data_IF_853434874836
#
_entry.id   IF_853434874836
#
_cell.length_a   1.000
_cell.length_b   1.000
_cell.length_c   1.000
_cell.angle_alpha   90.00
_cell.angle_beta   90.00
_cell.angle_gamma   90.00
#
_symmetry.space_group_name_H-M   'P 1'
#
loop_
_entity.id
_entity.type
_entity.pdbx_description
1 polymer ?
#
# COMPACT_ATOMS: atom_id res chain seq x y z
N UNK A 1 13.05 -7.56 6.73
CA UNK A 1 14.29 -8.44 6.41
C UNK A 1 14.76 -8.29 5.16
N UNK A 2 16.36 -8.20 5.21
CA UNK A 2 16.84 -8.08 4.17
C UNK A 2 16.38 -9.42 2.97
N UNK A 3 16.03 -8.90 1.84
CA UNK A 3 15.54 -9.95 0.64
C UNK A 3 16.36 -11.26 -0.23
N UNK A 4 17.47 -11.34 0.34
CA UNK A 4 18.68 -12.01 0.25
C UNK A 4 18.15 -13.96 0.19
N UNK A 5 17.64 -14.09 0.71
CA UNK A 5 17.86 -15.44 1.24
C UNK A 5 16.42 -16.46 1.12
N UNK A 6 14.82 -15.89 0.76
CA UNK A 6 13.79 -16.83 0.17
C UNK A 6 14.16 -18.19 -0.70
N UNK A 7 14.69 -18.83 -0.02
CA UNK A 7 14.73 -20.32 -0.80
C UNK A 7 14.02 -21.64 -1.39
N UNK A 8 12.89 -21.28 -0.03
CA UNK A 8 11.67 -22.61 -0.13
C UNK A 8 10.45 -21.46 -0.21
N UNK A 9 9.65 -22.25 -0.26
CA UNK A 9 7.61 -22.07 -0.53
C UNK A 9 7.79 -21.84 1.55
N UNK A 10 7.93 -22.55 1.93
CA UNK A 10 8.11 -22.52 3.27
C UNK A 10 8.54 -20.79 3.92
N UNK A 11 9.54 -20.53 3.75
CA UNK A 11 9.86 -19.30 4.30
C UNK A 11 9.23 -18.59 2.72
N UNK A 12 8.72 -18.48 1.92
CA UNK A 12 8.09 -17.69 1.32
C UNK A 12 6.56 -17.64 1.76
N UNK A 13 5.64 -18.48 2.11
CA UNK A 13 4.64 -18.23 3.24
C UNK A 13 4.72 -17.61 4.65
N UNK A 14 6.05 -17.87 5.29
CA UNK A 14 6.29 -17.15 6.29
C UNK A 14 6.01 -15.41 6.12
N UNK A 15 7.32 -15.15 5.10
CA UNK A 15 7.16 -14.04 4.47
C UNK A 15 5.88 -13.09 4.23
N UNK A 16 5.29 -14.19 3.32
CA UNK A 16 3.90 -13.66 3.23
C UNK A 16 2.63 -13.24 3.90
N UNK A 17 2.93 -14.20 5.03
CA UNK A 17 1.88 -14.39 5.90
C UNK A 17 2.34 -13.05 7.23
N UNK A 18 3.63 -12.72 7.00
CA UNK A 18 3.92 -11.32 7.86
C UNK A 18 3.69 -9.84 7.49
N UNK A 19 3.75 -10.24 5.67
CA UNK A 19 3.41 -9.03 4.84
C UNK A 19 1.87 -8.81 5.10
N UNK A 20 1.11 -9.85 5.15
CA UNK A 20 -0.66 -10.19 4.35
C UNK A 20 -1.12 -10.27 6.09
N UNK A 21 -0.74 -9.95 7.13
CA UNK A 21 -1.36 -9.60 8.38
C UNK A 21 -2.50 -9.11 8.10
N UNK A 22 -3.38 -9.78 8.29
CA UNK A 22 -5.14 -8.95 8.71
C UNK A 22 -4.65 -7.90 9.23
N UNK A 23 -5.22 -6.33 8.66
CA UNK A 23 -5.09 -5.41 9.12
C UNK A 23 -5.21 -5.04 10.67
N UNK A 24 -4.62 -5.26 11.70
CA UNK A 24 -4.87 -5.63 12.93
C UNK A 24 -5.50 -5.27 13.44
N UNK A 25 -6.56 -5.92 14.32
CA UNK A 25 -7.35 -5.16 15.29
C UNK A 25 -6.77 -4.62 16.47
N UNK A 26 -7.09 -3.22 16.09
CA UNK A 26 -6.64 -2.03 17.20
C UNK A 26 -6.12 -2.29 18.39
N UNK A 27 -5.08 -3.10 18.55
CA UNK A 27 -4.74 -3.12 20.28
C UNK A 27 -3.57 -2.17 20.94
N UNK A 28 -3.92 -1.12 21.37
CA UNK A 28 -3.13 -0.45 22.03
C UNK A 28 -2.72 1.20 21.99
N UNK A 29 -3.62 2.01 22.09
CA UNK A 29 -3.58 3.18 22.65
C UNK A 29 -2.58 4.50 21.81
N UNK A 30 -2.66 4.88 20.64
CA UNK A 30 -2.84 5.71 19.88
C UNK A 30 -3.74 7.17 19.97
N UNK A 31 -2.95 8.10 19.99
CA UNK A 31 -3.92 9.72 20.68
C UNK A 31 -4.34 10.19 18.60
N UNK A 32 -5.09 9.25 18.30
CA UNK A 32 -5.55 9.22 16.68
C UNK A 32 -6.88 8.89 16.72
N UNK A 33 -7.64 10.02 15.46
CA UNK A 33 -9.36 9.21 15.09
C UNK A 33 -9.13 7.71 14.09
N UNK A 34 -8.50 6.74 14.82
CA UNK A 34 -8.98 5.81 13.83
C UNK A 34 -10.15 5.04 13.51
N UNK A 35 -10.35 5.67 11.50
CA UNK A 35 -11.42 5.19 11.10
C UNK A 35 -11.51 4.08 10.01
N UNK A 36 -12.27 3.07 10.69
CA UNK A 36 -12.06 1.80 9.56
C UNK A 36 -13.06 2.36 8.38
N UNK A 37 -12.54 1.72 7.14
CA UNK A 37 -12.87 2.02 5.55
C UNK A 37 -13.17 0.71 5.07
N UNK A 38 -14.44 0.12 5.00
CA UNK A 38 -15.12 -1.03 4.38
C UNK A 38 -14.68 -0.86 3.06
N UNK A 39 -13.92 -1.58 2.51
CA UNK A 39 -13.75 -1.91 0.90
C UNK A 39 -14.15 -3.35 0.23
N UNK A 40 -14.23 -3.47 -0.54
CA UNK A 40 -14.51 -5.37 -1.15
C UNK A 40 -13.45 -6.03 -1.66
N UNK A 41 -12.38 -4.90 -1.68
CA UNK A 41 -11.12 -5.50 -1.95
C UNK A 41 -9.64 -4.66 -2.67
N UNK A 42 -8.59 -5.38 -2.85
CA UNK A 42 -7.54 -3.99 -2.98
C UNK A 42 -8.21 -3.15 -4.33
N UNK A 43 -8.63 -3.98 -5.43
CA UNK A 43 -8.89 -3.32 -6.18
C UNK A 43 -9.89 -1.91 -5.93
N UNK A 44 -10.31 -2.07 -5.37
CA UNK A 44 -11.60 -1.14 -4.49
C UNK A 44 -10.98 0.37 -4.01
N UNK A 45 -9.82 -0.37 -3.18
CA UNK A 45 -8.83 0.65 -2.26
C UNK A 45 -8.12 1.41 -3.13
N UNK A 46 -7.27 0.83 -4.22
CA UNK A 46 -6.93 1.42 -4.50
C UNK A 46 -7.51 2.67 -5.83
N UNK A 47 -8.76 2.01 -6.16
CA UNK A 47 -9.64 3.56 -6.66
C UNK A 47 -9.70 4.00 -5.61
N UNK A 48 -10.60 4.16 -4.70
CA UNK A 48 -10.58 4.85 -4.00
C UNK A 48 -9.19 5.98 -3.53
N UNK A 49 -8.14 5.21 -3.31
CA UNK A 49 -6.65 6.45 -3.30
C UNK A 49 -6.65 6.98 -4.24
N UNK A 50 -6.77 6.34 -5.58
CA UNK A 50 -6.54 7.15 -7.17
C UNK A 50 -7.63 8.50 -7.15
N UNK A 51 -8.77 8.35 -6.39
CA UNK A 51 -9.22 9.08 -6.60
C UNK A 51 -9.47 10.51 -5.89
N UNK A 52 -9.03 9.91 -5.00
CA UNK A 52 -8.22 10.79 -3.77
C UNK A 52 -7.22 11.75 -4.50
N UNK A 53 -6.27 11.04 -5.19
CA UNK A 53 -4.96 11.50 -5.40
C UNK A 53 -5.71 12.67 -7.04
N UNK A 54 -6.73 12.14 -7.83
CA UNK A 54 -6.78 12.86 -8.79
C UNK A 54 -7.50 14.08 -8.25
N UNK A 55 -8.01 14.21 -6.87
CA UNK A 55 -8.95 15.08 -6.20
C UNK A 55 -7.77 16.63 -5.85
N UNK A 56 -6.63 15.92 -5.62
CA UNK A 56 -5.56 16.61 -5.20
C UNK A 56 -4.95 17.57 -6.23
N UNK A 57 -4.98 16.61 -7.23
CA UNK A 57 -4.28 17.21 -8.64
C UNK A 57 -5.35 18.09 -9.17
N UNK A 58 -6.27 18.35 -9.14
CA UNK A 58 -7.20 18.93 -9.88
C UNK A 58 -7.41 20.35 -8.88
N UNK A 59 -7.46 20.25 -7.25
CA UNK A 59 -7.58 21.36 -6.72
C UNK A 59 -6.18 22.55 -7.24
N UNK A 60 -4.51 21.71 -6.96
CA UNK A 60 -3.70 21.86 -7.30
C UNK A 60 -3.36 22.92 -8.68
N UNK A 61 -4.27 22.39 -9.38
CA UNK A 61 -4.31 22.95 -10.93
C UNK A 61 -5.27 24.12 -10.90
N UNK A 62 -6.15 24.31 -9.60
CA UNK A 62 -7.00 25.55 -9.62
C UNK A 62 -6.22 27.02 -9.44
N UNK A 63 -5.88 28.06 -9.98
CA UNK A 63 -5.03 29.08 -9.89
C UNK A 63 -5.23 29.82 -8.62
N UNK A 64 -6.26 29.10 -7.72
CA UNK A 64 -6.82 29.98 -6.62
C UNK A 64 -6.67 29.14 -5.28
N UNK A 65 -5.68 28.56 -5.36
CA UNK A 65 -5.15 27.47 -4.01
C UNK A 65 -5.51 27.93 -2.43
N UNK A 66 -5.68 29.58 -2.49
CA UNK A 66 -5.48 29.93 -1.61
C UNK A 66 -7.04 30.25 -0.98
N UNK A 67 -8.22 29.99 -1.90
CA UNK A 67 -9.59 30.16 -1.58
C UNK A 67 -9.90 28.44 -0.84
N UNK A 68 -9.25 27.68 -1.26
CA UNK A 68 -9.53 26.32 -0.75
C UNK A 68 -9.55 25.66 1.24
N UNK A 69 -10.62 25.52 1.36
CA UNK A 69 -11.06 25.02 2.45
C UNK A 69 -10.56 23.51 3.16
N UNK A 70 -9.73 22.88 1.25
CA UNK A 70 -9.34 22.09 1.74
C UNK A 70 -7.50 21.67 2.03
N UNK A 71 -7.25 21.03 3.07
CA UNK A 71 -6.06 20.72 3.46
C UNK A 71 -5.89 19.61 2.16
N UNK A 72 -4.95 19.62 1.28
CA UNK A 72 -4.91 18.71 0.52
C UNK A 72 -3.62 17.76 0.83
N UNK A 73 -2.93 18.36 1.86
CA UNK A 73 -1.81 17.51 2.62
C UNK A 73 -2.15 16.29 3.15
N UNK A 74 -2.88 16.81 3.84
CA UNK A 74 -4.38 15.76 4.82
C UNK A 74 -4.99 14.50 3.49
N UNK A 75 -5.32 15.15 2.88
CA UNK A 75 -5.76 14.05 1.90
C UNK A 75 -5.15 13.46 0.49
N UNK A 76 -4.09 14.08 0.75
CA UNK A 76 -2.55 12.85 0.25
C UNK A 76 -2.27 11.61 1.26
N UNK A 77 -2.38 12.69 2.29
CA UNK A 77 -1.40 11.42 3.39
C UNK A 77 -2.87 10.39 3.02
N UNK A 78 -3.99 10.48 3.44
CA UNK A 78 -5.60 9.80 3.11
C UNK A 78 -5.14 8.91 2.04
N UNK A 79 -4.95 9.06 0.86
CA UNK A 79 -4.60 8.25 -0.07
C UNK A 79 -3.66 7.39 -0.23
N UNK A 80 -2.11 7.60 0.40
CA UNK A 80 -1.10 7.02 0.44
C UNK A 80 -1.45 6.17 1.39
N UNK A 81 -1.87 6.49 2.66
CA UNK A 81 -2.16 5.37 3.54
C UNK A 81 -3.22 3.94 3.15
N UNK A 82 -3.90 4.62 1.73
CA UNK A 82 -4.56 2.82 1.21
C UNK A 82 -3.74 2.39 0.06
N UNK A 83 -2.51 2.64 -0.20
CA UNK A 83 -1.23 2.10 -1.13
C UNK A 83 -0.69 0.39 -0.04
N UNK A 84 -1.07 -0.46 -0.59
CA UNK A 84 -1.03 -1.70 -0.13
C UNK A 84 0.88 -2.24 -0.06
N UNK A 85 1.17 -1.20 0.39
CA UNK A 85 2.48 -1.35 0.68
C UNK A 85 3.22 -2.98 1.08
N UNK A 86 3.02 -3.31 1.75
CA UNK A 86 2.84 -4.96 2.45
C UNK A 86 2.65 -5.60 1.20
N UNK A 87 2.05 -5.83 0.40
CA UNK A 87 1.21 -6.64 -0.53
C UNK A 87 1.84 -6.53 -1.92
N UNK A 88 2.72 -5.44 -2.05
CA UNK A 88 3.55 -5.04 -3.53
C UNK A 88 5.06 -5.15 -2.71
N UNK A 89 5.29 -5.35 -1.64
CA UNK A 89 6.79 -6.20 -0.80
C UNK A 89 6.98 -7.51 -1.22
N UNK A 90 5.39 -8.39 -0.89
CA UNK A 90 5.20 -9.89 -1.16
C UNK A 90 5.65 -9.96 -2.85
N UNK A 91 4.82 -8.59 -3.73
CA UNK A 91 4.94 -8.85 -4.94
C UNK A 91 5.65 -9.35 -5.68
N UNK A 92 7.09 -8.49 -5.33
CA UNK A 92 8.39 -8.17 -5.30
C UNK A 92 9.17 -9.38 -4.99
N UNK A 93 8.89 -10.36 -3.92
CA UNK A 93 9.46 -11.39 -3.52
C UNK A 93 9.07 -12.58 -4.94
N UNK A 94 8.07 -12.39 -4.75
CA UNK A 94 7.49 -13.86 -6.09
C UNK A 94 8.22 -13.22 -7.24
N UNK A 95 8.23 -11.96 -7.84
CA UNK A 95 9.20 -11.78 -8.90
C UNK A 95 10.67 -11.76 -8.93
N UNK A 96 11.41 -11.68 -7.77
CA UNK A 96 12.81 -11.99 -7.80
C UNK A 96 12.80 -13.59 -7.89
N UNK A 97 11.19 -14.19 -7.37
CA UNK A 97 11.78 -15.68 -6.97
C UNK A 97 12.00 -16.18 -8.61
N UNK A 98 11.07 -15.96 -9.66
CA UNK A 98 10.80 -16.30 -10.61
C UNK A 98 11.84 -16.13 -11.59
N UNK A 99 12.40 -14.82 -11.47
CA UNK A 99 13.64 -14.29 -12.46
C UNK A 99 15.04 -15.35 -12.04
N UNK A 100 14.61 -16.12 -10.40
CA UNK A 100 16.24 -16.43 -9.91
C UNK A 100 15.61 -18.26 -10.93
N UNK A 101 14.67 -18.68 -10.93
CA UNK A 101 14.34 -19.88 -11.24
C UNK A 101 14.48 -19.85 -13.00
N UNK A 102 14.71 -19.01 -14.04
CA UNK A 102 14.61 -19.14 -14.68
C UNK A 102 16.15 -19.03 -15.67
N UNK A 103 16.29 -20.19 -16.25
CA UNK A 103 17.71 -20.62 -17.08
C UNK A 103 18.20 -19.85 -17.24
N UNK A 104 19.77 -19.87 -16.76
CA UNK A 104 20.75 -18.77 -17.69
C UNK A 104 20.50 -19.34 -19.16
N UNK A 105 20.54 -18.04 -20.06
CA UNK A 105 20.30 -18.59 -21.57
C UNK A 105 21.94 -18.83 -21.69
N UNK A 106 22.44 -20.21 -22.18
CA UNK A 106 23.38 -20.78 -22.21
C UNK A 106 24.04 -20.49 -23.86
#
# INVERSE_FOLDING_TARGET
>A
MPTSEIKTLEEFKQFASYHFKVLDAETNGSDGCVHKIKVAGYSDMMGLGLNLIKMCLEIIQMENLDNTDVDIGSVLELALQMFPRAELEVLDEIHLMLISEAPKKI
#
